data_IF_997535518557
#
_entry.id   IF_997535518557
#
_cell.length_a   1.000
_cell.length_b   1.000
_cell.length_c   1.000
_cell.angle_alpha   90.00
_cell.angle_beta   90.00
_cell.angle_gamma   90.00
#
_symmetry.space_group_name_H-M   'P 1'
#
loop_
_entity.id
_entity.type
_entity.pdbx_description
1 polymer ?
#
# COMPACT_ATOMS: atom_id res chain seq x y z
N UNK A 1 37.87 -36.28 46.40
CA UNK A 1 36.94 -35.03 46.41
C UNK A 1 36.74 -34.98 45.29
N UNK A 2 36.00 -35.52 43.87
CA UNK A 2 35.72 -35.12 42.78
C UNK A 2 34.31 -36.09 42.41
N UNK A 3 34.02 -37.43 43.12
CA UNK A 3 32.76 -37.71 42.92
C UNK A 3 31.68 -37.10 43.29
N UNK A 4 31.92 -36.48 44.47
CA UNK A 4 30.60 -36.39 45.82
C UNK A 4 29.71 -35.03 44.97
N UNK A 5 30.03 -34.63 43.65
CA UNK A 5 29.18 -32.94 43.57
C UNK A 5 28.46 -33.50 42.08
N UNK A 6 28.93 -34.53 41.53
CA UNK A 6 28.04 -35.00 40.23
C UNK A 6 26.86 -35.49 40.47
N UNK A 7 26.31 -36.60 41.59
CA UNK A 7 25.60 -36.90 42.33
C UNK A 7 24.37 -36.17 42.32
N UNK A 8 25.03 -35.21 43.12
CA UNK A 8 23.94 -33.90 43.29
C UNK A 8 23.46 -32.86 43.06
N UNK A 9 23.87 -32.71 41.48
CA UNK A 9 23.75 -31.63 40.34
C UNK A 9 22.32 -32.34 39.53
N UNK A 10 22.84 -34.07 39.12
CA UNK A 10 22.26 -35.01 38.98
C UNK A 10 20.70 -35.08 39.64
N UNK A 11 20.83 -35.33 40.74
CA UNK A 11 19.58 -34.87 41.97
C UNK A 11 18.56 -34.11 41.43
N UNK A 12 19.17 -32.46 41.79
CA UNK A 12 18.34 -31.23 42.13
C UNK A 12 18.01 -31.13 40.56
N UNK A 13 18.69 -31.69 39.23
CA UNK A 13 18.05 -31.68 38.14
C UNK A 13 16.52 -32.96 37.77
N UNK A 14 16.90 -34.07 38.48
CA UNK A 14 15.87 -35.16 38.54
C UNK A 14 14.72 -34.27 39.07
N UNK A 15 14.68 -33.33 40.26
CA UNK A 15 13.51 -33.14 41.08
C UNK A 15 13.24 -31.92 40.38
N UNK A 16 13.51 -31.26 39.33
CA UNK A 16 13.33 -29.95 39.27
C UNK A 16 12.51 -30.34 37.69
N UNK A 17 13.02 -31.46 36.84
CA UNK A 17 11.97 -31.79 36.19
C UNK A 17 10.93 -32.80 36.53
N UNK A 18 10.83 -33.22 37.88
CA UNK A 18 9.69 -33.53 38.82
C UNK A 18 8.47 -33.02 38.90
N UNK A 19 8.54 -31.70 39.43
CA UNK A 19 7.73 -30.99 39.64
C UNK A 19 6.94 -30.22 38.70
N UNK A 20 7.84 -29.69 37.71
CA UNK A 20 7.21 -29.60 36.28
C UNK A 20 6.26 -30.43 35.77
N UNK A 21 6.25 -31.97 35.76
CA UNK A 21 5.83 -32.91 35.45
C UNK A 21 4.31 -33.54 35.73
N UNK A 22 4.04 -32.86 36.91
CA UNK A 22 3.14 -33.33 38.30
C UNK A 22 2.40 -31.77 37.91
N UNK A 23 2.44 -30.60 37.78
CA UNK A 23 1.62 -29.51 37.44
C UNK A 23 1.02 -29.41 35.90
N UNK A 24 1.68 -29.93 34.81
CA UNK A 24 1.34 -30.21 33.71
C UNK A 24 -0.16 -30.85 33.49
N UNK A 25 -0.19 -31.97 34.22
CA UNK A 25 -1.75 -32.98 34.76
C UNK A 25 -2.95 -31.83 34.98
N UNK A 26 -2.73 -31.15 35.78
CA UNK A 26 -3.89 -30.29 36.40
C UNK A 26 -4.16 -28.70 35.46
N UNK A 27 -3.25 -28.85 34.37
CA UNK A 27 -3.39 -27.02 33.30
C UNK A 27 -4.01 -27.92 32.32
N UNK A 28 -3.30 -29.35 31.54
CA UNK A 28 -4.20 -29.36 30.69
C UNK A 28 -5.89 -29.64 30.71
N UNK A 29 -5.94 -30.59 31.85
CA UNK A 29 -7.45 -30.50 31.78
C UNK A 29 -8.13 -29.46 32.05
N UNK A 30 -7.66 -28.74 32.68
CA UNK A 30 -8.28 -27.50 32.98
C UNK A 30 -8.51 -26.39 31.49
N UNK A 31 -7.99 -26.73 30.79
CA UNK A 31 -7.99 -26.17 29.45
C UNK A 31 -8.92 -27.08 28.48
N UNK A 32 -8.44 -28.28 28.35
CA UNK A 32 -9.53 -29.39 27.62
C UNK A 32 -11.26 -28.94 28.17
N UNK A 33 -11.21 -28.73 29.66
CA UNK A 33 -12.74 -28.27 30.01
C UNK A 33 -13.07 -26.79 29.47
N UNK A 34 -12.64 -26.31 29.21
CA UNK A 34 -12.45 -24.64 29.12
C UNK A 34 -12.78 -24.54 27.65
N UNK A 35 -12.36 -25.87 26.44
CA UNK A 35 -12.28 -25.91 25.03
C UNK A 35 -14.06 -26.21 25.05
N UNK A 36 -14.33 -27.38 25.80
CA UNK A 36 -15.63 -27.74 25.88
C UNK A 36 -16.78 -26.72 26.23
N UNK A 37 -16.51 -26.04 27.57
CA UNK A 37 -17.28 -24.98 27.80
C UNK A 37 -17.13 -23.47 26.63
N UNK A 38 -16.04 -23.48 25.85
CA UNK A 38 -16.33 -22.51 24.93
C UNK A 38 -16.94 -23.22 23.89
N UNK A 39 -16.97 -24.40 23.12
CA UNK A 39 -17.67 -25.18 21.90
C UNK A 39 -19.45 -24.81 22.39
N UNK A 40 -19.55 -25.10 23.71
CA UNK A 40 -21.36 -24.91 24.18
C UNK A 40 -21.63 -23.53 24.36
N UNK A 41 -20.60 -22.28 23.88
CA UNK A 41 -20.80 -21.13 24.19
C UNK A 41 -21.23 -20.47 25.90
N UNK A 42 -20.44 -21.09 26.58
CA UNK A 42 -20.26 -20.92 27.83
C UNK A 42 -18.84 -20.16 28.46
N UNK A 43 -18.98 -19.14 27.48
CA UNK A 43 -17.67 -18.34 27.56
C UNK A 43 -17.15 -17.93 28.92
N UNK A 44 -18.33 -17.76 29.97
CA UNK A 44 -17.73 -17.08 31.43
C UNK A 44 -17.40 -18.21 31.76
N UNK A 45 -17.35 -19.66 32.01
CA UNK A 45 -16.77 -20.77 32.34
C UNK A 45 -16.11 -21.13 31.92
N UNK A 46 -15.35 -21.39 30.43
CA UNK A 46 -14.06 -21.14 29.44
C UNK A 46 -13.44 -20.24 30.05
N UNK A 47 -13.53 -18.75 30.35
CA UNK A 47 -12.96 -17.60 30.86
C UNK A 47 -12.48 -18.20 32.28
N UNK A 48 -13.56 -18.49 32.82
CA UNK A 48 -12.99 -19.17 34.64
C UNK A 48 -11.72 -20.07 34.13
N UNK A 49 -11.68 -21.29 33.61
CA UNK A 49 -11.23 -22.26 33.51
C UNK A 49 -9.60 -21.92 32.79
N UNK A 50 -10.15 -20.94 31.53
CA UNK A 50 -8.57 -20.34 31.21
C UNK A 50 -7.56 -19.46 32.24
N UNK A 51 -8.26 -18.98 32.78
CA UNK A 51 -8.15 -18.34 34.04
C UNK A 51 -6.89 -19.07 34.89
N UNK A 52 -7.71 -19.91 35.73
CA UNK A 52 -7.24 -21.04 36.66
C UNK A 52 -5.95 -21.92 36.12
N UNK A 53 -5.86 -22.05 34.94
CA UNK A 53 -4.96 -22.57 33.83
C UNK A 53 -3.57 -21.62 33.47
N UNK A 54 -3.88 -20.66 32.78
CA UNK A 54 -2.77 -19.47 32.64
C UNK A 54 -2.02 -19.12 33.91
N UNK A 55 -3.01 -19.17 34.92
CA UNK A 55 -2.38 -18.98 36.60
C UNK A 55 -1.08 -19.86 36.92
N UNK A 56 -1.74 -20.71 36.52
CA UNK A 56 -0.30 -22.41 36.79
C UNK A 56 0.63 -22.40 35.14
N UNK A 57 0.38 -21.17 34.84
CA UNK A 57 2.01 -20.99 34.09
C UNK A 57 1.25 -20.95 32.39
N UNK A 58 0.25 -21.83 31.79
CA UNK A 58 -0.15 -22.61 30.77
C UNK A 58 -0.37 -21.81 30.03
N UNK A 59 0.79 -22.05 28.85
CA UNK A 59 0.75 -20.70 27.33
C UNK A 59 -0.78 -20.96 26.65
N UNK A 60 -0.98 -22.10 26.44
CA UNK A 60 -2.37 -22.60 25.61
C UNK A 60 -3.60 -21.27 26.13
N UNK A 61 -4.02 -21.48 27.75
CA UNK A 61 -4.71 -21.07 28.59
C UNK A 61 -4.53 -19.31 29.04
N UNK A 62 -3.44 -19.24 28.72
CA UNK A 62 -3.17 -17.44 28.58
C UNK A 62 -3.35 -16.96 27.04
N UNK A 63 -3.04 -17.52 26.09
CA UNK A 63 -3.74 -17.20 24.65
C UNK A 63 -5.23 -17.13 24.79
N UNK A 64 -5.47 -18.25 24.93
CA UNK A 64 -7.71 -18.95 25.07
C UNK A 64 -7.60 -17.66 25.49
N UNK A 65 -7.51 -17.60 26.95
CA UNK A 65 -8.02 -16.21 27.81
C UNK A 65 -7.74 -14.90 27.02
N UNK A 66 -6.73 -14.97 26.17
CA UNK A 66 -6.15 -13.44 25.98
C UNK A 66 -7.23 -13.12 24.38
N UNK A 67 -7.64 -14.39 23.67
CA UNK A 67 -9.00 -13.76 23.23
C UNK A 67 -10.12 -13.66 23.81
N UNK A 68 -10.70 -13.99 24.90
CA UNK A 68 -11.61 -13.59 25.38
C UNK A 68 -11.83 -12.63 25.99
N UNK A 69 -10.76 -11.72 26.30
CA UNK A 69 -10.65 -10.46 26.63
C UNK A 69 -10.60 -9.48 25.38
N UNK A 70 -10.00 -9.94 24.44
CA UNK A 70 -9.87 -9.47 23.23
C UNK A 70 -11.62 -9.56 22.67
N UNK A 71 -12.19 -10.15 22.46
CA UNK A 71 -13.59 -10.09 21.76
C UNK A 71 -14.83 -9.99 23.13
N UNK A 72 -14.46 -9.66 24.19
CA UNK A 72 -15.08 -9.33 25.70
C UNK A 72 -16.17 -10.77 25.29
N UNK A 73 -15.95 -11.61 25.61
CA UNK A 73 -16.80 -13.39 25.16
C UNK A 73 -16.53 -13.71 26.85
N UNK A 74 -17.77 -14.00 28.31
CA UNK A 74 -17.68 -14.19 28.67
C UNK A 74 -16.82 -13.40 30.19
N UNK A 75 -16.17 -12.33 29.73
CA UNK A 75 -15.38 -11.07 30.71
C UNK A 75 -15.29 -9.87 29.61
N UNK A 76 -15.30 -9.03 30.99
CA UNK A 76 -15.73 -7.49 30.21
C UNK A 76 -14.58 -7.30 28.76
N UNK A 77 -15.05 -6.77 27.76
CA UNK A 77 -13.49 -6.30 26.95
C UNK A 77 -12.36 -5.38 27.59
N UNK A 78 -11.04 -6.34 27.25
CA UNK A 78 -9.88 -5.34 28.09
C UNK A 78 -9.03 -6.17 26.92
N UNK A 79 -8.52 -5.14 25.76
CA UNK A 79 -7.71 -5.38 24.89
C UNK A 79 -5.62 -4.91 25.39
N UNK A 80 -5.79 -4.39 26.58
CA UNK A 80 -4.98 -4.36 27.33
C UNK A 80 -4.13 -5.69 28.02
N UNK A 81 -5.20 -6.16 28.78
CA UNK A 81 -4.92 -7.72 29.36
C UNK A 81 -4.93 -8.52 28.29
N UNK A 82 -5.64 -8.71 27.11
CA UNK A 82 -5.52 -9.55 26.11
C UNK A 82 -4.44 -9.28 25.92
N UNK A 83 -3.30 -7.99 25.27
CA UNK A 83 -2.27 -7.71 24.66
C UNK A 83 -0.95 -8.30 25.97
N UNK A 84 -0.97 -8.47 27.23
CA UNK A 84 -0.35 -9.00 28.26
C UNK A 84 -0.53 -10.06 28.31
N UNK A 85 -1.67 -10.71 28.33
CA UNK A 85 -1.53 -12.04 28.08
C UNK A 85 -1.08 -13.34 26.72
N UNK A 86 -0.82 -12.68 25.90
CA UNK A 86 -0.48 -13.22 24.19
C UNK A 86 1.01 -12.79 24.86
N UNK A 87 1.33 -11.94 25.18
CA UNK A 87 2.83 -11.76 25.39
C UNK A 87 3.52 -12.71 26.51
N UNK A 88 3.17 -13.00 27.70
CA UNK A 88 3.01 -13.86 28.61
C UNK A 88 3.15 -15.63 27.81
N UNK A 89 2.02 -15.70 26.72
CA UNK A 89 2.28 -16.56 26.23
C UNK A 89 3.76 -16.89 24.59
N UNK A 90 3.46 -15.71 24.14
CA UNK A 90 4.24 -15.38 22.74
C UNK A 90 5.57 -15.73 23.63
N UNK A 91 6.46 -15.67 24.86
CA UNK A 91 7.27 -15.05 25.31
C UNK A 91 7.60 -16.55 26.17
N UNK A 92 6.14 -17.76 26.22
CA UNK A 92 6.70 -19.17 26.67
C UNK A 92 6.47 -20.16 24.75
N UNK A 93 6.78 -19.31 24.18
CA UNK A 93 6.81 -19.97 22.30
C UNK A 93 5.80 -20.38 21.66
N UNK A 94 4.67 -19.83 22.81
CA UNK A 94 3.20 -19.73 21.92
C UNK A 94 3.21 -19.13 20.31
N UNK A 95 3.12 -20.04 19.33
CA UNK A 95 3.10 -19.60 18.32
C UNK A 95 2.03 -18.06 17.48
N UNK A 96 1.09 -18.86 18.00
CA UNK A 96 -0.73 -17.98 17.71
C UNK A 96 0.00 -16.41 18.43
N UNK A 97 0.06 -16.24 19.50
CA UNK A 97 0.48 -15.77 20.16
C UNK A 97 2.08 -14.73 19.96
N UNK A 98 2.53 -15.38 19.78
CA UNK A 98 4.01 -14.33 18.76
C UNK A 98 3.27 -13.34 18.22
N UNK A 99 2.83 -14.15 16.96
CA UNK A 99 1.79 -13.31 15.64
C UNK A 99 1.12 -11.88 16.49
N UNK A 100 0.01 -12.55 17.92
CA UNK A 100 -0.66 -11.44 17.58
C UNK A 100 0.23 -10.21 18.40
N UNK A 101 1.29 -10.87 19.13
CA UNK A 101 1.85 -9.53 19.85
C UNK A 101 2.72 -8.68 18.92
N UNK A 102 2.97 -9.68 17.78
CA UNK A 102 3.66 -9.27 16.64
C UNK A 102 2.96 -8.04 16.12
N UNK A 103 1.64 -8.25 15.49
CA UNK A 103 0.64 -7.27 15.19
C UNK A 103 0.60 -6.58 15.96
N UNK A 104 0.07 -6.24 17.50
CA UNK A 104 -0.34 -5.64 18.25
C UNK A 104 0.96 -4.53 18.07
N UNK A 105 2.13 -4.67 18.10
CA UNK A 105 3.49 -4.08 18.39
C UNK A 105 3.82 -3.38 16.73
N UNK A 106 3.28 -3.51 15.68
CA UNK A 106 3.23 -2.77 14.13
C UNK A 106 1.85 -1.74 14.26
N UNK A 107 0.80 -2.36 14.43
CA UNK A 107 -0.27 -1.40 14.30
C UNK A 107 -0.23 -0.39 15.79
N UNK A 108 -0.08 -0.48 16.87
CA UNK A 108 0.42 0.59 17.61
C UNK A 108 -0.89 1.26 18.24
N UNK A 109 -1.86 0.14 18.70
CA UNK A 109 -3.52 0.89 18.94
C UNK A 109 -3.16 0.56 20.43
N UNK A 110 -3.16 -0.68 20.91
CA UNK A 110 -3.15 -1.27 22.50
C UNK A 110 -1.74 -1.09 23.03
N UNK A 111 -0.41 -0.92 22.44
CA UNK A 111 0.33 -1.12 22.68
C UNK A 111 1.31 0.38 22.07
N UNK A 112 2.37 0.78 22.27
CA UNK A 112 2.99 2.08 21.56
C UNK A 112 3.57 1.08 20.20
N UNK A 113 3.38 1.90 18.91
CA UNK A 113 4.16 1.35 17.99
C UNK A 113 5.25 0.51 17.66
N UNK A 114 6.12 -0.59 17.51
CA UNK A 114 7.57 -0.64 17.49
C UNK A 114 7.61 -1.56 16.90
N UNK A 115 7.94 -1.16 15.38
CA UNK A 115 8.09 -2.24 13.92
C UNK A 115 9.40 -3.24 14.23
N UNK A 116 10.36 -2.93 15.10
CA UNK A 116 11.68 -3.98 15.42
C UNK A 116 11.23 -5.22 16.46
N UNK A 117 10.39 -4.86 17.42
CA UNK A 117 9.75 -5.80 18.04
C UNK A 117 8.55 -6.43 17.78
N UNK A 118 7.72 -5.58 16.56
CA UNK A 118 6.75 -6.34 15.85
C UNK A 118 7.51 -7.79 14.85
N UNK A 119 8.39 -7.13 14.05
CA UNK A 119 9.14 -8.16 13.16
C UNK A 119 9.99 -9.11 13.85
N UNK A 120 10.37 -8.82 14.98
CA UNK A 120 10.69 -10.12 15.87
C UNK A 120 10.00 -11.29 16.12
N UNK A 121 8.90 -11.00 16.71
CA UNK A 121 8.23 -11.53 16.75
C UNK A 121 6.97 -12.10 16.20
N UNK A 122 7.00 -11.78 14.90
CA UNK A 122 6.53 -12.73 13.77
C UNK A 122 7.21 -12.91 12.71
N UNK A 123 8.62 -13.08 12.91
CA UNK A 123 9.68 -13.84 12.89
C UNK A 123 9.79 -15.36 13.56
N UNK A 124 9.76 -15.14 14.86
CA UNK A 124 9.49 -16.67 15.86
C UNK A 124 7.86 -17.27 15.41
N UNK A 125 7.32 -16.55 15.28
CA UNK A 125 6.03 -17.11 14.46
C UNK A 125 6.24 -18.25 13.14
N UNK A 126 6.78 -17.55 12.42
CA UNK A 126 7.02 -17.96 11.15
C UNK A 126 8.20 -19.06 11.40
N UNK A 127 8.81 -18.51 11.89
CA UNK A 127 10.04 -19.80 12.01
C UNK A 127 9.25 -21.17 12.60
N UNK A 128 8.07 -20.98 12.92
CA UNK A 128 6.86 -22.29 13.66
C UNK A 128 6.24 -22.30 12.64
N UNK A 129 6.05 -21.85 11.40
CA UNK A 129 5.25 -22.40 10.15
C UNK A 129 4.13 -21.10 10.30
N UNK A 130 3.78 -20.56 10.99
CA UNK A 130 2.85 -20.00 11.13
C UNK A 130 2.41 -18.94 9.42
N UNK A 131 1.94 -19.27 8.93
CA UNK A 131 0.97 -18.85 7.38
C UNK A 131 0.66 -17.25 7.88
N UNK A 132 -0.32 -17.08 8.97
CA UNK A 132 -0.27 -15.48 8.51
C UNK A 132 0.48 -14.68 9.15
N UNK A 133 1.49 -14.94 9.70
CA UNK A 133 2.75 -15.00 9.99
C UNK A 133 4.08 -14.25 8.99
N UNK A 134 3.95 -15.23 8.16
CA UNK A 134 4.67 -15.13 6.66
C UNK A 134 4.01 -14.13 5.97
N UNK A 135 2.86 -14.22 6.24
CA UNK A 135 1.98 -12.73 4.79
C UNK A 135 2.34 -11.69 5.95
N UNK A 136 1.98 -11.34 7.10
CA UNK A 136 2.01 -10.20 7.55
C UNK A 136 3.71 -9.50 7.78
N UNK A 137 5.10 -10.68 7.28
CA UNK A 137 6.09 -10.07 7.45
C UNK A 137 6.33 -9.67 6.11
N UNK A 138 5.60 -10.38 4.98
CA UNK A 138 5.48 -10.34 3.24
C UNK A 138 5.10 -8.95 3.61
N UNK A 139 3.81 -8.65 3.73
CA UNK A 139 3.50 -7.40 3.58
C UNK A 139 4.33 -6.11 4.37
N UNK A 140 4.90 -6.18 5.40
CA UNK A 140 5.60 -5.17 5.57
C UNK A 140 6.69 -4.62 4.77
N UNK A 141 7.57 -5.72 4.48
CA UNK A 141 8.54 -5.99 3.49
C UNK A 141 8.15 -5.22 2.36
N UNK A 142 6.49 -5.62 1.37
CA UNK A 142 6.24 -4.92 0.89
C UNK A 142 5.35 -3.51 0.72
N UNK A 143 5.29 -2.75 2.14
CA UNK A 143 5.25 -1.35 2.39
C UNK A 143 6.71 -0.29 2.21
N UNK A 144 7.43 -1.34 2.25
CA UNK A 144 8.97 -0.73 2.45
C UNK A 144 8.69 0.73 0.87
N UNK A 145 9.76 1.52 1.99
CA UNK A 145 10.20 2.79 1.08
C UNK A 145 11.45 2.48 0.74
N UNK A 146 11.83 1.71 0.48
CA UNK A 146 13.02 1.70 -0.04
C UNK A 146 14.45 1.87 0.82
N UNK A 147 14.41 2.28 2.03
CA UNK A 147 15.22 2.56 2.62
C UNK A 147 16.44 1.11 3.52
N UNK A 148 15.77 0.08 3.09
CA UNK A 148 16.39 -0.77 3.35
C UNK A 148 16.35 -1.83 4.67
N UNK A 149 15.33 -0.79 5.55
CA UNK A 149 14.70 -1.15 6.84
C UNK A 149 13.73 -2.53 7.14
N UNK A 150 13.45 -2.84 6.04
CA UNK A 150 12.52 -4.27 5.85
C UNK A 150 12.88 -4.86 4.94
N UNK A 151 14.21 -5.14 3.92
CA UNK A 151 15.20 -6.15 3.62
C UNK A 151 14.64 -7.22 3.59
N UNK A 152 14.56 -8.24 2.42
CA UNK A 152 13.97 -9.27 2.86
C UNK A 152 12.99 -10.09 3.03
N UNK A 153 11.98 -9.22 3.97
CA UNK A 153 10.97 -9.18 4.46
C UNK A 153 9.62 -9.88 3.17
N UNK A 154 10.30 -9.24 2.27
CA UNK A 154 8.77 -9.59 0.75
C UNK A 154 9.10 -11.13 0.75
N UNK A 155 10.06 -11.96 0.85
CA UNK A 155 10.57 -13.10 0.69
C UNK A 155 9.26 -13.93 1.44
N UNK A 156 8.91 -13.55 2.30
CA UNK A 156 8.00 -14.34 2.94
C UNK A 156 7.56 -14.24 2.11
N UNK A 157 6.65 -13.79 1.13
CA UNK A 157 5.30 -13.97 0.26
C UNK A 157 5.06 -15.49 -0.78
N UNK A 158 6.21 -15.33 -1.20
CA UNK A 158 6.20 -16.39 -2.48
C UNK A 158 5.89 -17.60 -1.92
N UNK A 159 6.38 -18.28 -0.61
CA UNK A 159 6.04 -19.71 0.00
C UNK A 159 3.98 -19.65 0.21
N UNK A 160 3.54 -18.38 -0.02
CA UNK A 160 2.22 -18.41 0.71
C UNK A 160 1.20 -18.58 -0.68
N UNK A 161 1.40 -18.32 -2.32
CA UNK A 161 1.05 -18.39 -3.01
C UNK A 161 -0.40 -19.27 -3.20
N UNK A 162 0.11 -20.81 -2.66
CA UNK A 162 -0.92 -21.87 -2.94
C UNK A 162 -1.85 -21.76 -1.88
N UNK A 163 -1.63 -20.94 -0.61
CA UNK A 163 -2.41 -20.85 0.61
C UNK A 163 -3.34 -19.46 0.59
N UNK A 164 -2.77 -18.17 -0.17
CA UNK A 164 -3.63 -17.27 -0.01
C UNK A 164 -3.66 -16.28 -1.49
N UNK A 165 -4.74 -16.41 -1.65
CA UNK A 165 -5.30 -15.81 -3.19
C UNK A 165 -4.66 -14.14 -3.62
N UNK A 166 -4.62 -13.48 -2.72
CA UNK A 166 -3.99 -12.30 -2.84
C UNK A 166 -2.56 -12.23 -3.07
N UNK A 167 -1.66 -12.94 -2.92
CA UNK A 167 -0.25 -13.51 -2.64
C UNK A 167 0.38 -12.78 -4.05
N UNK A 168 -0.27 -13.60 -5.38
CA UNK A 168 -0.23 -13.40 -6.88
C UNK A 168 -0.28 -11.84 -6.72
N UNK A 169 -1.15 -10.67 -6.32
CA UNK A 169 -1.38 -9.81 -6.44
C UNK A 169 -0.26 -8.88 -6.08
N UNK A 170 0.25 -9.21 -5.02
CA UNK A 170 1.33 -8.36 -4.08
C UNK A 170 2.72 -8.65 -4.63
N UNK A 171 3.01 -9.66 -5.22
CA UNK A 171 3.92 -9.94 -5.48
C UNK A 171 3.82 -9.19 -7.48
N UNK A 172 2.86 -9.44 -8.00
CA UNK A 172 2.85 -8.59 -9.27
C UNK A 172 2.77 -7.17 -9.22
N UNK A 173 2.37 -6.44 -8.18
CA UNK A 173 2.88 -5.18 -7.70
C UNK A 173 4.34 -4.73 -7.42
N UNK A 174 4.93 -5.90 -6.44
CA UNK A 174 6.05 -5.54 -5.82
C UNK A 174 7.09 -5.71 -7.45
N UNK A 175 7.19 -6.65 -8.56
CA UNK A 175 7.94 -6.87 -9.73
C UNK A 175 7.62 -5.43 -10.29
N UNK A 176 6.40 -5.04 -10.51
CA UNK A 176 6.02 -4.15 -11.58
C UNK A 176 6.44 -2.71 -10.87
N UNK A 177 6.16 -2.19 -9.61
CA UNK A 177 7.20 -0.82 -8.87
C UNK A 177 8.73 -0.87 -8.30
N UNK A 178 9.07 -2.60 -8.45
CA UNK A 178 10.21 -2.46 -7.97
C UNK A 178 10.27 -2.08 -6.26
N UNK A 179 8.99 -2.82 -5.71
CA UNK A 179 8.74 -2.21 -4.05
C UNK A 179 9.47 -3.59 -3.17
N UNK A 180 9.50 -3.32 -2.32
CA UNK A 180 10.26 -4.25 -0.92
C UNK A 180 11.92 -4.45 -1.51
N UNK A 181 12.60 -3.89 -2.37
CA UNK A 181 13.82 -4.30 -2.56
C UNK A 181 13.67 -4.99 -3.84
N UNK A 182 12.55 -5.24 -4.48
CA UNK A 182 12.56 -6.53 -5.55
C UNK A 182 12.92 -5.75 -6.45
N UNK A 183 13.78 -5.84 -7.76
CA UNK A 183 13.75 -5.06 -9.13
C UNK A 183 12.59 -5.14 -9.69
N UNK A 184 12.15 -3.88 -10.81
CA UNK A 184 11.50 -4.43 -11.51
C UNK A 184 11.55 -5.21 -12.99
N UNK A 185 10.96 -6.20 -12.69
CA UNK A 185 10.81 -6.84 -13.54
C UNK A 185 8.97 -7.46 -14.45
N UNK A 186 8.72 -7.15 -15.43
CA UNK A 186 7.43 -7.09 -15.75
C UNK A 186 7.15 -8.64 -16.41
N UNK A 187 8.03 -9.21 -16.99
CA UNK A 187 7.72 -10.69 -16.81
C UNK A 187 7.24 -11.67 -15.94
N UNK A 188 7.94 -11.16 -14.52
CA UNK A 188 7.31 -11.47 -13.25
C UNK A 188 6.16 -11.15 -13.13
N UNK A 189 6.04 -10.05 -12.90
CA UNK A 189 4.74 -8.78 -12.74
C UNK A 189 3.65 -9.62 -13.63
N UNK A 190 3.73 -9.65 -15.02
CA UNK A 190 2.52 -10.14 -15.83
C UNK A 190 2.29 -11.59 -15.35
N UNK A 191 3.34 -12.28 -14.79
CA UNK A 191 2.64 -13.92 -14.53
C UNK A 191 2.04 -13.82 -13.07
N UNK A 192 2.42 -12.93 -12.24
CA UNK A 192 1.73 -13.17 -10.94
C UNK A 192 0.51 -12.22 -11.14
N UNK A 193 0.38 -11.43 -12.12
CA UNK A 193 -1.29 -10.94 -12.01
C UNK A 193 -2.35 -12.04 -13.29
N UNK A 194 -1.30 -12.64 -13.69
CA UNK A 194 -2.46 -13.50 -14.35
C UNK A 194 -2.45 -14.69 -13.64
N UNK A 195 -1.47 -15.18 -12.65
CA UNK A 195 -1.82 -16.40 -11.68
C UNK A 195 -3.06 -15.78 -10.68
N UNK A 196 -3.10 -14.36 -10.59
CA UNK A 196 -4.21 -13.59 -9.77
C UNK A 196 -5.60 -13.74 -9.88
N UNK A 197 -5.78 -13.35 -11.55
CA UNK A 197 -6.66 -13.31 -12.17
C UNK A 197 -7.31 -15.13 -12.30
N UNK A 198 -6.08 -15.98 -12.49
CA UNK A 198 -6.84 -17.11 -12.51
C UNK A 198 -7.62 -17.86 -11.08
N UNK A 199 -7.55 -17.14 -10.38
CA UNK A 199 -7.79 -17.81 -8.92
C UNK A 199 -9.19 -16.91 -8.34
N UNK A 200 -8.92 -15.58 -9.04
CA UNK A 200 -9.97 -14.69 -8.85
C UNK A 200 -10.03 -13.55 -10.20
N UNK A 201 -10.77 -13.95 -11.02
CA UNK A 201 -10.98 -13.17 -12.38
C UNK A 201 -11.39 -11.48 -11.64
N UNK A 202 -10.52 -10.93 -12.32
CA UNK A 202 -10.99 -9.30 -12.02
C UNK A 202 -10.17 -8.72 -13.21
N UNK A 203 -11.02 -7.08 -13.38
CA UNK A 203 -10.44 -6.86 -14.85
C UNK A 203 -9.81 -6.01 -14.15
N UNK A 204 -9.27 -5.68 -13.69
CA UNK A 204 -7.58 -5.16 -12.64
C UNK A 204 -7.08 -5.88 -13.13
N UNK A 205 -6.63 -7.04 -12.69
CA UNK A 205 -5.67 -7.86 -12.60
C UNK A 205 -5.05 -8.15 -14.33
N UNK A 206 -6.40 -8.54 -15.12
CA UNK A 206 -6.10 -8.72 -16.45
C UNK A 206 -5.10 -7.42 -17.27
N UNK A 207 -5.64 -6.05 -16.98
CA UNK A 207 -5.50 -4.69 -17.49
C UNK A 207 -4.13 -4.92 -17.05
N UNK A 208 -3.62 -5.30 -15.30
CA UNK A 208 -2.00 -4.95 -15.07
C UNK A 208 -1.59 -5.99 -15.55
N UNK A 209 -1.82 -7.32 -15.86
CA UNK A 209 -1.21 -7.90 -16.23
C UNK A 209 -0.70 -7.80 -18.31
N UNK A 210 -1.77 -7.21 -19.12
CA UNK A 210 -1.88 -6.97 -20.20
C UNK A 210 -0.74 -5.34 -20.46
N UNK A 211 -0.45 -4.75 -19.43
CA UNK A 211 0.33 -3.28 -19.08
C UNK A 211 1.37 -3.95 -19.23
N UNK A 212 1.53 -4.78 -18.21
CA UNK A 212 3.28 -5.67 -17.88
C UNK A 212 3.56 -6.39 -18.87
N UNK A 213 3.03 -7.10 -19.84
CA UNK A 213 3.29 -7.80 -21.22
C UNK A 213 3.44 -6.65 -22.16
N UNK A 214 2.82 -5.27 -22.21
CA UNK A 214 3.11 -4.30 -23.24
C UNK A 214 4.91 -3.59 -22.89
N UNK A 215 4.83 -3.20 -21.23
CA UNK A 215 6.40 -2.98 -20.96
C UNK A 215 7.88 -4.00 -20.79
N UNK A 216 6.71 -4.87 -20.91
CA UNK A 216 8.32 -6.04 -21.55
C UNK A 216 8.18 -5.75 -22.32
N UNK A 217 7.45 -5.87 -23.76
CA UNK A 217 7.68 -5.70 -25.41
C UNK A 217 7.97 -4.08 -25.37
N UNK A 218 7.88 -3.14 -24.69
CA UNK A 218 8.29 -1.58 -24.83
C UNK A 218 9.59 -2.07 -24.53
N UNK A 219 10.04 -2.82 -23.46
CA UNK A 219 11.89 -2.37 -22.64
C UNK A 219 12.48 -3.19 -24.22
N UNK A 220 11.84 -4.22 -25.16
CA UNK A 220 12.55 -5.19 -25.75
C UNK A 220 12.53 -4.16 -27.22
N UNK A 221 11.59 -3.33 -27.74
CA UNK A 221 11.51 -2.37 -28.89
C UNK A 221 11.50 -0.73 -28.49
N UNK A 222 11.97 -0.04 -29.24
CA UNK A 222 11.91 1.60 -29.08
C UNK A 222 10.80 1.77 -29.57
N UNK A 223 9.85 2.37 -28.47
CA UNK A 223 8.66 3.21 -28.96
C UNK A 223 7.97 3.31 -29.99
N UNK A 224 7.02 3.32 -30.04
CA UNK A 224 5.63 3.68 -31.13
C UNK A 224 4.60 4.12 -30.89
N UNK A 225 4.10 5.08 -30.72
CA UNK A 225 2.38 5.71 -30.64
C UNK A 225 1.26 5.23 -29.80
N UNK A 226 1.34 4.03 -29.23
CA UNK A 226 0.28 3.44 -28.69
C UNK A 226 0.55 3.26 -27.36
N UNK A 227 1.42 4.02 -26.60
CA UNK A 227 1.57 3.74 -25.12
C UNK A 227 1.31 4.86 -24.40
N UNK A 228 0.82 5.96 -25.04
CA UNK A 228 0.08 7.20 -24.50
C UNK A 228 -0.58 7.28 -22.90
N UNK A 229 -1.39 6.34 -22.99
CA UNK A 229 -2.77 6.39 -21.89
C UNK A 229 -2.06 5.98 -20.92
N UNK A 230 -0.56 4.85 -21.26
CA UNK A 230 -0.23 4.08 -20.10
C UNK A 230 0.81 4.58 -19.35
N UNK A 231 1.48 5.51 -20.01
CA UNK A 231 2.74 6.90 -19.90
C UNK A 231 1.91 7.73 -18.82
N UNK A 232 0.32 8.43 -19.22
CA UNK A 232 -0.17 9.41 -18.67
C UNK A 232 -0.51 8.91 -16.99
N UNK A 233 -1.31 7.34 -17.25
CA UNK A 233 -1.54 6.71 -16.17
C UNK A 233 -0.61 6.50 -15.13
N UNK A 234 0.66 6.13 -15.64
CA UNK A 234 1.53 6.38 -14.33
C UNK A 234 2.23 7.53 -13.88
N UNK A 235 2.29 8.49 -14.69
CA UNK A 235 2.61 10.16 -14.32
C UNK A 235 1.91 10.43 -13.49
N UNK A 236 0.16 10.00 -13.97
CA UNK A 236 -0.72 10.93 -13.16
C UNK A 236 -0.45 10.12 -11.49
N UNK A 237 -0.54 8.82 -11.34
CA UNK A 237 0.14 8.26 -10.49
C UNK A 237 0.90 8.50 -9.30
N UNK A 238 2.01 8.90 -10.30
CA UNK A 238 3.65 9.32 -9.33
C UNK A 238 3.07 10.67 -8.60
N UNK A 239 2.63 11.48 -9.82
CA UNK A 239 2.34 12.70 -8.84
C UNK A 239 1.50 13.29 -8.00
N UNK A 240 0.90 13.13 -7.90
CA UNK A 240 -0.50 12.27 -6.34
C UNK A 240 0.07 11.96 -5.09
N UNK A 241 1.43 11.19 -5.42
CA UNK A 241 1.76 10.32 -4.43
C UNK A 241 0.52 9.38 -4.56
N UNK A 242 -0.02 8.44 -5.48
CA UNK A 242 -0.62 7.47 -5.67
C UNK A 242 0.54 6.27 -6.22
N UNK A 243 1.81 6.61 -6.15
CA UNK A 243 2.49 5.32 -6.17
C UNK A 243 2.20 4.10 -5.70
N UNK A 244 1.28 4.23 -4.86
CA UNK A 244 1.00 2.98 -4.08
C UNK A 244 -0.64 3.15 -4.17
N UNK A 245 -1.33 4.08 -5.28
CA UNK A 245 -2.93 4.07 -5.27
C UNK A 245 -3.51 3.88 -6.88
N UNK A 246 -3.41 3.09 -7.25
CA UNK A 246 -4.77 2.70 -8.00
C UNK A 246 -5.87 2.73 -7.25
N UNK A 247 -7.12 3.56 -7.19
CA UNK A 247 -8.46 2.68 -6.39
C UNK A 247 -9.28 3.64 -7.09
N UNK A 248 -10.38 3.35 -8.28
CA UNK A 248 -11.58 3.44 -7.89
C UNK A 248 -11.69 1.42 -8.12
N UNK A 249 -11.51 1.08 -6.85
CA UNK A 249 -12.28 -0.29 -5.69
C UNK A 249 -13.17 -1.21 -6.51
N UNK A 250 -12.88 -2.54 -6.71
CA UNK A 250 -13.43 -3.13 -5.70
C UNK A 250 -12.90 -4.03 -4.68
N UNK A 251 -11.63 -3.72 -3.77
CA UNK A 251 -11.00 -4.56 -2.91
C UNK A 251 -10.59 -3.89 -1.92
N UNK A 252 -10.56 -2.87 -1.40
CA UNK A 252 -10.69 -1.91 0.10
C UNK A 252 -11.73 -2.27 0.67
N UNK A 253 -12.97 -2.39 0.60
CA UNK A 253 -13.95 -2.41 1.02
C UNK A 253 -14.81 -4.04 1.68
N UNK A 254 -13.94 -4.91 1.18
CA UNK A 254 -14.85 -6.11 1.51
C UNK A 254 -13.77 -6.89 2.92
N UNK A 255 -12.38 -6.55 2.67
CA UNK A 255 -11.91 -7.78 3.85
C UNK A 255 -11.02 -7.21 5.10
N UNK A 256 -11.42 -6.11 5.55
CA UNK A 256 -11.12 -5.71 6.67
C UNK A 256 -11.62 -4.77 6.99
N UNK A 257 -12.76 -4.61 8.01
CA UNK A 257 -13.49 -3.84 8.68
C UNK A 257 -12.91 -2.46 9.11
N UNK A 258 -13.56 -1.17 8.27
CA UNK A 258 -13.11 0.19 8.85
C UNK A 258 -12.44 1.05 8.93
N UNK A 259 -12.43 2.32 8.86
CA UNK A 259 -11.75 3.18 7.71
C UNK A 259 -10.70 3.94 8.36
N UNK A 260 -9.91 4.06 9.68
CA UNK A 260 -8.93 4.35 10.30
C UNK A 260 -7.41 4.38 10.13
N UNK A 261 -7.41 3.24 9.09
CA UNK A 261 -6.10 2.81 9.04
C UNK A 261 -4.66 3.34 8.77
N UNK A 262 -5.06 4.62 8.03
CA UNK A 262 -3.61 4.73 7.08
C UNK A 262 -3.19 6.24 7.65
N UNK A 263 -2.42 6.49 8.34
CA UNK A 263 -1.47 7.37 8.68
C UNK A 263 -0.51 7.62 8.49
N UNK A 264 0.17 7.47 7.20
CA UNK A 264 1.24 7.97 6.11
C UNK A 264 0.90 7.86 4.82
N UNK A 265 1.00 9.05 3.91
CA UNK A 265 0.59 9.14 2.79
C UNK A 265 1.79 8.91 1.80
N UNK A 266 1.67 8.30 1.07
CA UNK A 266 2.91 7.87 0.43
C UNK A 266 3.75 8.98 -0.46
N UNK A 267 5.00 9.15 -0.79
CA UNK A 267 6.03 9.83 -1.02
C UNK A 267 5.61 10.30 -2.38
N UNK A 268 5.56 11.54 -2.72
CA UNK A 268 5.33 11.61 -4.31
C UNK A 268 6.34 11.85 -5.32
N UNK A 269 7.04 10.83 -6.17
CA UNK A 269 8.07 11.35 -6.96
C UNK A 269 8.13 11.99 -8.69
N UNK A 270 8.46 13.12 -7.99
CA UNK A 270 7.75 14.17 -9.31
C UNK A 270 8.76 14.20 -10.05
N UNK A 271 9.65 13.68 -9.93
CA UNK A 271 11.05 13.45 -10.89
C UNK A 271 10.62 12.12 -12.14
N UNK A 272 10.01 11.37 -11.62
CA UNK A 272 9.54 10.44 -12.68
C UNK A 272 8.54 10.35 -13.13
N UNK A 273 7.63 11.36 -12.46
CA UNK A 273 6.25 11.67 -12.92
C UNK A 273 6.38 12.74 -14.36
N UNK A 274 7.63 13.72 -14.20
CA UNK A 274 7.61 14.60 -14.84
C UNK A 274 8.41 14.00 -16.24
N UNK A 275 9.43 13.07 -16.44
CA UNK A 275 10.29 12.25 -17.31
C UNK A 275 8.96 11.52 -17.93
N UNK A 276 8.08 10.91 -17.64
CA UNK A 276 6.64 10.59 -18.29
C UNK A 276 6.14 11.42 -19.14
N UNK A 277 5.87 12.24 -18.24
CA UNK A 277 4.90 13.23 -18.76
C UNK A 277 5.29 14.05 -20.13
N UNK A 278 6.89 14.24 -19.84
CA UNK A 278 7.93 14.64 -21.03
C UNK A 278 7.63 13.80 -22.29
N UNK A 279 7.56 12.70 -21.83
CA UNK A 279 7.86 11.49 -22.94
C UNK A 279 6.88 11.36 -24.07
N UNK A 280 5.38 11.91 -23.25
CA UNK A 280 4.17 11.81 -23.36
C UNK A 280 4.10 12.68 -24.37
N UNK A 281 4.50 14.06 -24.21
CA UNK A 281 4.67 15.26 -24.10
C UNK A 281 5.25 15.29 -25.87
N UNK A 282 6.17 14.99 -25.98
CA UNK A 282 6.99 14.74 -26.78
C UNK A 282 6.30 13.98 -28.18
N UNK A 283 5.48 13.15 -27.96
CA UNK A 283 4.43 12.40 -29.06
C UNK A 283 2.93 13.86 -29.19
N UNK A 284 3.48 14.86 -28.49
CA UNK A 284 2.27 15.98 -29.18
C UNK A 284 0.89 15.52 -28.46
N UNK A 285 1.25 14.82 -27.07
CA UNK A 285 -0.29 14.64 -26.30
C UNK A 285 -0.62 15.92 -25.50
N UNK A 286 -1.65 16.23 -25.91
CA UNK A 286 -1.93 17.98 -25.11
C UNK A 286 -1.96 17.72 -23.24
N UNK A 287 -2.58 16.78 -22.93
CA UNK A 287 -3.26 17.31 -21.49
C UNK A 287 -1.63 16.74 -21.26
N UNK A 288 -0.18 16.07 -21.56
CA UNK A 288 0.85 16.36 -21.00
C UNK A 288 1.43 17.16 -21.04
N UNK A 289 1.73 17.50 -22.30
CA UNK A 289 1.75 19.19 -22.72
C UNK A 289 1.86 20.09 -21.61
N UNK A 290 0.29 20.02 -21.24
CA UNK A 290 -0.23 20.91 -20.26
C UNK A 290 0.60 20.80 -18.70
N UNK A 291 0.51 19.59 -18.64
CA UNK A 291 1.21 18.93 -17.08
C UNK A 291 2.53 19.19 -16.84
N UNK A 292 3.23 18.74 -18.33
CA UNK A 292 4.75 19.61 -17.91
C UNK A 292 4.94 20.84 -17.93
N UNK A 293 4.34 21.67 -18.44
CA UNK A 293 3.76 22.72 -18.48
C UNK A 293 4.13 23.37 -17.31
N UNK A 294 2.90 23.00 -16.91
CA UNK A 294 3.09 23.58 -15.04
C UNK A 294 3.90 22.62 -14.48
N UNK A 295 4.85 21.28 -14.10
CA UNK A 295 5.33 21.72 -13.48
C UNK A 295 6.96 22.57 -14.06
N UNK A 296 7.25 22.68 -15.19
CA UNK A 296 8.53 24.00 -15.16
C UNK A 296 8.05 24.40 -14.71
N UNK A 297 6.42 25.44 -15.40
CA UNK A 297 6.46 27.36 -14.79
C UNK A 297 6.74 27.01 -13.10
N UNK A 298 5.92 25.96 -12.51
CA UNK A 298 5.41 26.35 -10.89
C UNK A 298 6.57 25.63 -10.35
N UNK A 299 7.22 24.45 -11.20
CA UNK A 299 9.13 23.93 -9.93
C UNK A 299 8.56 22.68 -8.93
N UNK A 300 7.31 22.24 -9.73
CA UNK A 300 6.78 21.52 -8.52
C UNK A 300 7.39 20.21 -8.51
N UNK A 301 8.47 19.77 -7.75
CA UNK A 301 9.01 18.54 -7.35
C UNK A 301 10.27 18.21 -8.37
N UNK A 302 10.20 19.06 -9.36
CA UNK A 302 11.70 19.83 -10.07
C UNK A 302 11.87 21.18 -9.84
N UNK A 303 13.12 21.24 -10.65
CA UNK A 303 13.71 22.90 -11.03
C UNK A 303 12.93 23.20 -11.76
N UNK A 304 12.64 25.01 -11.24
CA UNK A 304 11.90 25.85 -12.59
C UNK A 304 12.54 26.00 -13.76
N UNK A 305 12.16 25.86 -14.66
CA UNK A 305 12.20 26.21 -16.29
C UNK A 305 11.31 27.01 -17.14
N UNK A 306 11.44 28.41 -16.56
CA UNK A 306 10.79 29.30 -17.59
C UNK A 306 10.75 29.33 -19.22
N UNK A 307 11.95 29.26 -19.32
CA UNK A 307 12.05 29.37 -20.93
C UNK A 307 11.63 28.18 -21.48
N UNK A 308 12.13 26.59 -20.92
CA UNK A 308 11.49 25.69 -21.43
C UNK A 308 10.11 25.43 -21.80
N UNK A 309 9.52 26.22 -20.48
CA UNK A 309 7.72 25.94 -20.57
C UNK A 309 7.37 26.85 -21.23
N UNK A 310 7.80 28.47 -21.82
CA UNK A 310 7.38 29.22 -22.65
C UNK A 310 7.54 28.54 -23.98
N UNK A 311 8.62 27.74 -24.19
CA UNK A 311 8.51 26.89 -26.04
C UNK A 311 7.32 25.74 -25.56
N UNK A 312 7.42 25.68 -24.40
CA UNK A 312 6.45 24.08 -24.46
C UNK A 312 5.08 25.01 -24.68
N UNK A 313 4.65 25.52 -24.40
CA UNK A 313 3.47 27.01 -24.74
C UNK A 313 2.94 26.85 -26.25
N UNK A 314 4.20 27.38 -27.05
CA UNK A 314 4.40 27.71 -28.11
C UNK A 314 3.88 26.39 -29.00
N UNK A 315 4.39 25.44 -28.73
CA UNK A 315 4.53 23.98 -29.46
C UNK A 315 3.09 23.25 -28.87
N UNK A 316 2.45 23.34 -27.82
CA UNK A 316 0.57 23.31 -27.40
C UNK A 316 0.22 24.08 -28.32
N UNK A 317 0.12 25.29 -28.57
CA UNK A 317 -0.53 25.99 -29.55
C UNK A 317 -0.62 25.63 -30.77
N UNK A 318 0.55 25.37 -31.68
CA UNK A 318 0.42 24.36 -32.73
C UNK A 318 0.06 23.29 -32.66
N UNK A 319 0.07 22.44 -32.20
CA UNK A 319 -0.16 20.75 -31.94
C UNK A 319 -1.89 21.21 -31.80
N UNK A 320 -2.33 21.90 -30.98
CA UNK A 320 -3.95 22.16 -30.96
C UNK A 320 -4.37 23.04 -31.68
N UNK A 321 -4.17 23.49 -32.51
CA UNK A 321 -4.76 24.23 -33.63
C UNK A 321 -4.74 23.33 -34.93
N UNK A 322 -3.66 22.27 -34.76
CA UNK A 322 -3.63 21.51 -35.88
C UNK A 322 -5.15 20.12 -35.78
N UNK A 323 -5.05 19.96 -34.41
CA UNK A 323 -6.25 19.10 -34.08
C UNK A 323 -7.48 19.75 -33.60
N UNK A 324 -7.97 21.00 -33.64
CA UNK A 324 -8.70 21.99 -33.36
C UNK A 324 -9.47 21.97 -32.17
N UNK A 325 -8.39 21.47 -31.05
CA UNK A 325 -8.31 21.96 -29.87
C UNK A 325 -8.69 23.08 -29.33
N UNK A 326 -9.84 23.57 -29.70
CA UNK A 326 -9.91 25.58 -29.63
C UNK A 326 -9.89 25.97 -27.86
N UNK A 327 -10.29 24.82 -27.19
CA UNK A 327 -10.27 25.26 -25.73
C UNK A 327 -8.80 25.31 -25.33
N UNK A 328 -7.80 24.08 -25.75
CA UNK A 328 -6.55 24.25 -25.73
C UNK A 328 -5.54 25.17 -25.66
N UNK A 329 -6.30 25.56 -27.79
CA UNK A 329 -5.24 27.01 -27.99
C UNK A 329 -5.86 28.26 -27.36
N UNK A 330 -6.67 28.23 -26.80
CA UNK A 330 -7.34 29.49 -26.06
C UNK A 330 -6.37 29.96 -24.77
N UNK A 331 -6.80 28.35 -24.02
CA UNK A 331 -6.04 28.37 -22.39
C UNK A 331 -4.13 28.86 -22.75
N UNK A 332 -3.34 28.22 -23.76
CA UNK A 332 -2.25 28.34 -23.95
C UNK A 332 -2.17 29.47 -24.60
N UNK A 333 -2.64 30.54 -25.09
CA UNK A 333 -2.56 31.71 -25.97
C UNK A 333 -2.32 32.59 -24.91
N UNK A 334 -3.11 32.48 -24.05
CA UNK A 334 -3.34 33.33 -22.39
C UNK A 334 -2.39 33.38 -21.92
N UNK A 335 -2.05 32.12 -21.69
CA UNK A 335 -0.57 32.28 -20.61
C UNK A 335 0.44 32.70 -21.33
N UNK A 336 0.39 32.44 -22.93
CA UNK A 336 1.44 33.50 -23.50
C UNK A 336 1.42 35.20 -23.65
N UNK A 337 0.35 35.16 -23.41
CA UNK A 337 0.11 36.48 -23.04
C UNK A 337 0.26 36.91 -21.83
N UNK A 338 -0.15 36.40 -20.66
CA UNK A 338 0.33 36.62 -19.59
C UNK A 338 1.78 36.81 -19.00
N UNK A 339 2.83 36.16 -20.03
CA UNK A 339 3.90 35.74 -20.05
C UNK A 339 4.66 37.16 -21.02
N UNK A 340 3.74 38.11 -21.54
CA UNK A 340 4.14 39.21 -22.40
C UNK A 340 4.81 38.56 -23.96
N UNK A 341 4.91 37.58 -24.34
CA UNK A 341 4.70 37.09 -25.66
C UNK A 341 4.20 37.62 -26.31
N UNK A 342 4.55 38.44 -27.40
CA UNK A 342 3.60 39.14 -28.68
C UNK A 342 2.22 38.93 -28.32
N UNK A 343 1.87 39.87 -27.53
CA UNK A 343 0.17 39.84 -26.72
C UNK A 343 -0.42 40.28 -28.24
N UNK A 344 -0.63 40.86 -29.19
CA UNK A 344 -1.52 41.12 -29.88
C UNK A 344 -1.76 39.75 -31.04
N UNK A 345 -0.51 39.10 -31.07
CA UNK A 345 -0.94 37.47 -31.91
C UNK A 345 -1.63 36.57 -30.88
N UNK A 346 -0.96 36.40 -29.45
CA UNK A 346 -2.16 35.47 -28.88
C UNK A 346 -3.41 36.09 -28.83
N UNK A 347 -3.61 37.21 -27.97
CA UNK A 347 -4.99 38.04 -28.31
C UNK A 347 -5.72 37.85 -29.38
N UNK A 348 -5.11 37.62 -30.57
CA UNK A 348 -5.98 37.30 -32.17
C UNK A 348 -5.96 35.81 -32.14
N UNK A 349 -5.34 34.96 -31.31
CA UNK A 349 -5.66 33.81 -31.26
C UNK A 349 -7.00 33.29 -30.76
N UNK A 350 -7.03 33.87 -29.11
CA UNK A 350 -7.54 33.42 -28.21
C UNK A 350 -9.31 34.19 -29.44
N UNK A 351 -9.76 35.18 -29.26
CA UNK A 351 -10.67 35.62 -30.38
C UNK A 351 -10.81 35.10 -31.17
N UNK A 352 -10.05 34.21 -32.01
CA UNK A 352 -10.27 33.29 -32.75
C UNK A 352 -10.60 31.97 -32.56
N UNK A 353 -10.15 31.37 -31.05
CA UNK A 353 -10.75 30.31 -30.32
C UNK A 353 -11.94 30.15 -30.07
N UNK A 354 -12.15 31.60 -29.55
CA UNK A 354 -13.61 31.66 -28.76
C UNK A 354 -14.88 31.88 -29.84
N UNK A 355 -14.49 32.49 -31.18
CA UNK A 355 -15.36 32.53 -32.17
C UNK A 355 -15.80 30.75 -32.91
N UNK A 356 -14.77 29.80 -32.20
CA UNK A 356 -14.89 28.62 -32.56
C UNK A 356 -15.41 27.66 -31.34
N UNK A 357 -15.95 28.67 -30.55
CA UNK A 357 -16.79 27.89 -29.13
C UNK A 357 -16.15 27.48 -27.90
N UNK A 358 -14.86 28.50 -27.93
CA UNK A 358 -13.74 28.05 -26.71
C UNK A 358 -14.27 28.81 -25.71
N UNK A 359 -13.92 28.16 -24.41
CA UNK A 359 -14.41 29.44 -23.40
C UNK A 359 -12.97 29.84 -23.06
N UNK A 360 -12.62 31.15 -23.48
CA UNK A 360 -11.91 32.15 -22.84
C UNK A 360 -11.90 32.97 -21.11
N UNK A 361 -11.06 33.57 -20.94
CA UNK A 361 -11.27 34.57 -19.69
C UNK A 361 -12.01 35.28 -19.75
N UNK A 362 -12.80 36.18 -19.01
CA UNK A 362 -13.49 37.28 -18.92
C UNK A 362 -12.94 39.07 -19.48
N UNK A 363 -11.58 39.14 -19.25
CA UNK A 363 -10.54 39.63 -19.54
C UNK A 363 -10.39 39.38 -21.21
N UNK A 364 -10.54 38.57 -22.15
CA UNK A 364 -10.17 38.16 -23.20
C UNK A 364 -11.82 38.67 -24.03
N UNK A 365 -12.43 37.79 -23.65
CA UNK A 365 -14.30 38.10 -23.96
C UNK A 365 -14.03 39.59 -24.50
N UNK A 366 -13.77 40.14 -22.72
CA UNK A 366 -13.97 41.87 -23.46
C UNK A 366 -13.07 42.66 -24.35
N UNK A 367 -11.99 41.79 -24.84
CA UNK A 367 -10.96 42.38 -25.67
C UNK A 367 -11.56 41.85 -27.08
N UNK A 368 -11.66 40.84 -27.05
CA UNK A 368 -12.32 40.42 -28.24
C UNK A 368 -13.91 40.79 -29.00
N UNK A 369 -13.96 42.41 -28.12
CA UNK A 369 -15.54 42.67 -28.45
C UNK A 369 -16.74 42.52 -28.05
N UNK A 370 -16.61 41.46 -27.17
CA UNK A 370 -17.54 40.60 -26.56
C UNK A 370 -18.67 41.36 -25.01
N UNK A 371 -19.11 42.30 -25.22
CA UNK A 371 -20.29 42.33 -24.48
C UNK A 371 -21.35 42.34 -24.48
N UNK A 372 -21.90 40.71 -24.71
CA UNK A 372 -23.54 40.19 -25.30
C UNK A 372 -24.37 39.96 -24.00
N UNK A 373 -24.67 40.66 -23.16
CA UNK A 373 -25.62 40.50 -21.93
C UNK A 373 -26.74 39.45 -21.84
N UNK A 374 -26.96 38.69 -22.97
CA UNK A 374 -27.69 37.34 -23.24
C UNK A 374 -27.55 36.36 -22.76
N UNK A 375 -25.68 36.22 -22.89
CA UNK A 375 -25.51 34.76 -22.42
C UNK A 375 -24.79 34.36 -21.41
N UNK A 376 -25.19 34.98 -20.07
CA UNK A 376 -25.17 34.80 -18.90
C UNK A 376 -25.97 33.86 -18.37
N UNK A 377 -26.20 32.64 -18.50
CA UNK A 377 -27.37 31.57 -17.66
C UNK A 377 -26.49 30.25 -17.01
N UNK A 378 -26.18 30.18 -15.84
CA UNK A 378 -25.67 29.45 -15.59
C UNK A 378 -24.13 29.49 -15.10
N UNK A 379 -23.83 30.55 -13.85
CA UNK A 379 -22.56 30.53 -12.65
C UNK A 379 -23.19 29.52 -11.90
#
# INVERSE_FOLDING_TARGET
MRYFNAVTFFLSLVMAGAVHAQAAGGSAELVQQGRAAFAQNNFSEAARLYRLAAERGDRDAQHLLGHLYQQGRGVSKDPAEAFRLFKLAADQGERDSQHHVGDMYYDGIVVARDEALAIEYLKKSAEQGYGPAFRLLGMIGFTSDGTGRYEGLIDYLPPLVNLYDDIHGYLGAAYMEGRGGLPVDFAKAAHHYREANAAKPSQVFRERAALAERLLDAQSVAYTRGHLTETLMLAEAYSNGWGGAYDELPMRFALAGGPERFGSRPRMDFEAAFRLYELAAAQGHLPSMRKTYQMLDWGEGIAQDRPRAAQLLQEIVATAQKRRDWDMVAWAAEKLMDSGEDFERYLALSCKARENGAAVSFHVDIMCGGFDATRTKGW
#
